data_IF_568936520541
#
_entry.id   IF_568936520541
#
_cell.length_a   1.000
_cell.length_b   1.000
_cell.length_c   1.000
_cell.angle_alpha   90.00
_cell.angle_beta   90.00
_cell.angle_gamma   90.00
#
_symmetry.space_group_name_H-M   'P 1'
#
loop_
_entity.id
_entity.type
_entity.pdbx_description
1 polymer ?
#
# COMPACT_ATOMS: atom_id res chain seq x y z
N UNK A 1 -5.14 -3.18 10.37
CA UNK A 1 -4.25 -3.53 9.66
C UNK A 1 -2.66 -2.62 9.77
N UNK A 2 -1.76 -2.85 9.15
CA UNK A 2 -0.38 -2.26 9.96
C UNK A 2 -0.12 -2.24 7.97
N UNK A 3 0.19 -0.71 8.14
CA UNK A 3 1.12 -0.38 6.81
C UNK A 3 2.48 -0.31 6.98
N UNK A 4 3.91 -0.45 6.08
CA UNK A 4 4.45 -0.42 6.25
C UNK A 4 5.50 0.27 4.98
N UNK A 5 6.46 1.10 5.48
CA UNK A 5 7.12 1.45 4.22
C UNK A 5 7.88 0.54 3.20
N UNK A 6 7.81 0.35 1.94
CA UNK A 6 7.92 -0.09 0.98
C UNK A 6 7.08 -0.79 0.36
N UNK A 7 5.50 -1.24 1.11
CA UNK A 7 4.85 -1.31 0.96
C UNK A 7 3.55 -0.74 -0.53
N UNK A 8 3.02 -2.22 -1.23
CA UNK A 8 2.86 -1.68 -2.50
C UNK A 8 0.86 -1.33 -1.75
N UNK A 9 0.14 0.01 -2.27
CA UNK A 9 -1.01 -0.19 -2.01
C UNK A 9 -1.39 0.40 -3.43
N UNK A 10 -2.83 0.45 -3.45
CA UNK A 10 -4.05 1.36 -4.34
C UNK A 10 -4.33 2.42 -3.92
N UNK A 11 -3.99 3.98 -4.80
CA UNK A 11 -4.92 5.36 -4.16
C UNK A 11 -5.36 5.42 -5.49
N UNK A 12 -6.50 6.08 -5.66
CA UNK A 12 -7.49 6.71 -6.87
C UNK A 12 -7.29 5.70 -7.69
N UNK A 13 -7.38 4.41 -7.65
CA UNK A 13 -7.08 3.55 -9.17
C UNK A 13 -5.56 3.41 -8.94
N UNK A 14 -5.05 4.28 -8.87
CA UNK A 14 -3.38 3.87 -9.37
C UNK A 14 -2.83 2.94 -7.95
N UNK A 15 -1.69 2.38 -8.45
CA UNK A 15 -0.38 1.70 -7.86
C UNK A 15 0.18 2.70 -7.38
N UNK A 16 0.77 2.61 -5.86
CA UNK A 16 1.62 3.52 -5.14
C UNK A 16 2.41 2.23 -4.31
N UNK A 17 3.32 3.12 -3.99
CA UNK A 17 4.58 2.83 -2.70
C UNK A 17 4.67 3.76 -1.78
N UNK A 18 4.20 3.07 -0.57
CA UNK A 18 4.08 3.99 0.77
C UNK A 18 6.04 4.50 1.19
N UNK A 19 6.44 5.26 1.09
CA UNK A 19 7.99 5.89 0.74
C UNK A 19 8.41 6.30 2.30
N UNK A 20 7.41 7.11 3.01
CA UNK A 20 6.90 7.75 4.69
C UNK A 20 5.59 7.62 5.26
N UNK A 21 5.63 7.63 6.27
CA UNK A 21 4.75 7.70 7.61
C UNK A 21 4.47 8.16 8.40
N UNK A 22 3.35 9.15 8.52
CA UNK A 22 3.72 10.74 9.29
C UNK A 22 3.65 10.50 10.78
N UNK A 23 4.11 10.57 11.59
CA UNK A 23 4.08 10.32 13.08
C UNK A 23 2.73 11.31 13.81
N UNK A 24 2.29 12.07 13.04
CA UNK A 24 1.77 13.24 13.99
C UNK A 24 0.10 12.22 13.41
N UNK A 25 -0.68 12.61 14.40
CA UNK A 25 -2.41 12.17 14.11
C UNK A 25 -3.06 13.28 13.33
N UNK A 26 -3.68 13.16 12.44
CA UNK A 26 -4.04 11.71 11.82
C UNK A 26 -2.88 11.09 10.96
N UNK A 27 -2.92 9.81 11.41
CA UNK A 27 -1.33 9.14 10.67
C UNK A 27 -2.01 9.09 8.73
N UNK A 28 -0.76 10.00 8.12
CA UNK A 28 -0.70 10.03 6.17
C UNK A 28 0.70 9.26 6.06
N UNK A 29 0.26 8.72 4.67
CA UNK A 29 1.05 8.11 4.04
C UNK A 29 1.63 8.73 2.66
N UNK A 30 2.75 9.07 3.39
CA UNK A 30 3.58 9.30 1.34
C UNK A 30 3.43 8.31 0.53
N UNK A 31 2.63 8.48 -0.63
CA UNK A 31 2.91 7.70 -2.13
C UNK A 31 3.46 7.97 -2.89
N UNK A 32 4.52 7.12 -3.32
CA UNK A 32 5.47 7.36 -4.33
C UNK A 32 4.95 6.98 -5.77
N UNK A 33 4.69 7.02 -6.71
CA UNK A 33 3.71 6.06 -7.84
C UNK A 33 5.35 6.64 -9.06
N UNK A 34 5.89 5.96 -9.79
CA UNK A 34 6.82 6.21 -10.71
C UNK A 34 5.59 5.81 -12.36
N UNK A 35 5.90 6.89 -12.77
CA UNK A 35 5.02 7.19 -14.08
C UNK A 35 5.81 6.99 -14.92
N UNK A 36 5.30 7.07 -16.44
CA UNK A 36 5.94 7.25 -17.52
C UNK A 36 6.07 8.84 -17.61
N UNK A 37 5.12 9.88 -17.31
CA UNK A 37 5.72 11.74 -17.31
C UNK A 37 6.67 11.69 -15.92
N UNK A 38 7.14 11.00 -15.34
CA UNK A 38 7.74 11.17 -14.35
C UNK A 38 7.26 10.24 -12.84
N UNK A 39 8.11 10.87 -11.12
CA UNK A 39 7.57 10.45 -10.21
C UNK A 39 6.59 11.38 -9.55
N UNK A 40 5.59 10.48 -8.96
CA UNK A 40 4.40 11.35 -8.89
C UNK A 40 4.51 11.19 -7.24
N UNK A 41 4.35 12.12 -6.08
CA UNK A 41 4.49 11.94 -4.79
C UNK A 41 3.00 12.41 -4.47
N UNK A 42 2.29 11.51 -3.22
CA UNK A 42 0.90 12.24 -2.41
C UNK A 42 0.76 12.09 -1.35
N UNK A 43 0.11 12.43 -0.50
CA UNK A 43 -0.37 12.26 0.50
C UNK A 43 -1.49 11.66 1.24
N UNK A 44 -1.32 10.38 1.18
CA UNK A 44 -3.20 9.63 1.50
C UNK A 44 -3.38 9.54 3.07
N UNK A 45 -4.52 9.12 3.69
CA UNK A 45 -5.03 8.66 4.64
C UNK A 45 -5.15 7.26 4.71
N UNK A 46 -5.05 6.64 6.38
CA UNK A 46 -5.19 5.60 6.07
C UNK A 46 -6.57 4.87 5.02
N UNK A 47 -7.55 5.38 5.65
CA UNK A 47 -9.02 5.01 4.82
C UNK A 47 -9.15 5.16 3.64
N UNK A 48 -7.81 5.90 2.71
CA UNK A 48 -7.74 6.10 1.17
C UNK A 48 -7.12 5.59 0.71
N UNK A 49 -6.25 4.35 1.15
CA UNK A 49 -5.86 3.53 0.44
C UNK A 49 -6.13 1.93 0.74
N UNK A 50 -5.39 0.91 0.13
CA UNK A 50 -5.82 0.17 -0.22
C UNK A 50 -4.47 -1.47 -0.67
N UNK A 51 -4.56 -1.53 0.76
CA UNK A 51 -3.35 -3.08 0.54
C UNK A 51 -3.66 -3.92 -0.78
N UNK A 52 -2.52 -3.51 -1.45
CA UNK A 52 -2.42 -4.86 -2.15
C UNK A 52 -2.11 -5.92 -1.98
N UNK A 53 -3.08 -7.08 -1.50
CA UNK A 53 -3.37 -8.30 -1.12
C UNK A 53 -3.01 -9.22 -2.12
N UNK A 54 -1.60 -9.07 -2.70
CA UNK A 54 -1.57 -9.97 -3.79
C UNK A 54 -0.84 -11.41 -3.30
N UNK A 55 -1.63 -12.34 -3.58
CA UNK A 55 -1.09 -13.99 -3.17
C UNK A 55 0.03 -14.44 -2.49
N UNK A 56 -0.59 -13.73 -1.08
CA UNK A 56 0.23 -14.82 0.31
C UNK A 56 -0.48 -15.28 1.04
N UNK A 57 -2.22 -15.35 0.85
CA UNK A 57 -2.41 -16.89 1.44
C UNK A 57 -1.73 -18.36 1.24
N UNK A 58 -0.76 -18.64 1.54
CA UNK A 58 -0.98 -20.33 1.39
C UNK A 58 -1.97 -20.88 1.23
N UNK A 59 -2.52 -21.17 0.19
CA UNK A 59 -3.71 -22.31 -0.17
C UNK A 59 -3.26 -23.77 0.95
N UNK A 60 -3.93 -23.85 1.91
CA UNK A 60 -3.43 -25.29 2.65
C UNK A 60 -4.11 -26.01 2.13
N UNK A 61 -3.77 -26.85 0.79
CA UNK A 61 -4.32 -27.71 -0.12
C UNK A 61 -4.23 -29.28 0.99
N UNK A 62 -3.53 -28.96 2.28
CA UNK A 62 -3.23 -30.41 2.94
C UNK A 62 -4.25 -30.84 4.05
N UNK A 63 -5.92 -30.46 3.97
CA UNK A 63 -6.63 -31.16 4.86
C UNK A 63 -7.36 -31.77 4.19
N UNK A 64 -6.91 -32.94 4.05
CA UNK A 64 -7.81 -34.62 3.57
C UNK A 64 -6.77 -35.58 3.40
N UNK A 65 -6.13 -36.09 4.59
CA UNK A 65 -5.77 -37.58 4.46
C UNK A 65 -6.00 -38.24 6.07
#
# INVERSE_FOLDING_TARGET
MSFSIGEEVIFEEERYVISEISKNEPRRFRLLASTSKGARVEWARENDIVKISRYTTPYDDTAKY
#
